data_IF_674635017584
#
_entry.id   IF_674635017584
#
_cell.length_a   1.000
_cell.length_b   1.000
_cell.length_c   1.000
_cell.angle_alpha   90.00
_cell.angle_beta   90.00
_cell.angle_gamma   90.00
#
_symmetry.space_group_name_H-M   'P 1'
#
loop_
_entity.id
_entity.type
_entity.pdbx_description
1 polymer ?
#
# COMPACT_ATOMS: atom_id res chain seq x y z
N UNK A 1 19.39 34.36 11.05
CA UNK A 1 19.23 32.75 10.97
C UNK A 1 18.37 32.66 9.72
N UNK A 2 18.78 31.85 8.91
CA UNK A 2 18.56 31.87 7.12
C UNK A 2 17.64 30.56 7.47
N UNK A 3 16.10 30.52 7.13
CA UNK A 3 15.56 29.36 6.96
C UNK A 3 15.60 28.49 5.76
N UNK A 4 16.03 27.56 5.41
CA UNK A 4 16.68 26.89 4.80
C UNK A 4 14.95 26.77 3.90
N UNK A 5 14.13 26.39 3.06
CA UNK A 5 13.38 25.80 2.32
C UNK A 5 13.09 24.09 2.33
N UNK A 6 11.97 23.99 2.60
CA UNK A 6 11.57 22.36 2.54
C UNK A 6 12.07 21.33 1.43
N UNK A 7 12.84 20.27 1.39
CA UNK A 7 13.08 19.50 0.18
C UNK A 7 11.93 18.80 -1.26
N UNK A 8 10.49 19.44 -0.51
CA UNK A 8 9.26 19.54 -1.38
C UNK A 8 9.23 20.65 -2.27
N UNK A 9 9.97 21.73 -2.36
CA UNK A 9 10.15 23.25 -3.12
C UNK A 9 11.40 23.15 -3.62
N UNK A 10 12.18 22.06 -3.77
CA UNK A 10 13.34 21.88 -4.67
C UNK A 10 12.99 21.17 -6.19
N UNK A 11 12.30 21.62 -7.22
CA UNK A 11 12.03 21.02 -8.11
C UNK A 11 10.92 20.32 -8.74
N UNK A 12 9.97 21.63 -8.92
CA UNK A 12 9.02 21.54 -9.81
C UNK A 12 9.45 20.78 -11.31
N UNK A 13 9.18 19.50 -11.59
CA UNK A 13 8.92 18.97 -12.77
C UNK A 13 8.61 19.91 -14.08
N UNK A 14 9.05 20.54 -14.93
CA UNK A 14 8.40 21.32 -16.40
C UNK A 14 7.04 20.28 -16.70
N UNK A 15 6.03 21.11 -17.03
CA UNK A 15 5.19 19.85 -17.54
C UNK A 15 5.42 20.17 -18.97
N UNK A 16 4.46 19.49 -19.23
CA UNK A 16 4.56 18.80 -20.40
C UNK A 16 3.94 19.27 -21.47
N UNK A 17 4.24 20.84 -21.21
CA UNK A 17 3.65 22.16 -22.03
C UNK A 17 4.79 22.42 -23.22
N UNK A 18 5.66 22.35 -22.81
CA UNK A 18 7.43 23.01 -23.01
C UNK A 18 8.24 22.52 -24.02
N UNK A 19 7.62 20.86 -24.42
CA UNK A 19 8.26 20.52 -25.48
C UNK A 19 7.66 20.93 -26.96
N UNK A 20 8.25 21.72 -28.06
CA UNK A 20 7.92 22.13 -29.02
C UNK A 20 7.70 20.68 -29.88
N UNK A 21 6.71 19.84 -30.12
CA UNK A 21 6.42 18.79 -31.35
C UNK A 21 6.31 19.72 -32.38
N UNK A 22 7.53 19.37 -33.23
CA UNK A 22 7.05 19.63 -34.73
C UNK A 22 7.27 18.04 -35.01
N UNK A 23 5.67 17.61 -34.72
CA UNK A 23 5.35 16.11 -35.39
C UNK A 23 3.90 16.21 -34.86
N UNK A 24 3.11 16.31 -36.31
CA UNK A 24 1.52 16.65 -36.42
C UNK A 24 0.92 15.14 -36.13
N UNK A 25 0.04 15.56 -35.20
CA UNK A 25 -0.54 14.10 -34.87
C UNK A 25 -2.41 14.81 -34.80
N UNK A 26 -3.20 14.75 -35.27
CA UNK A 26 -4.63 14.67 -35.68
C UNK A 26 -5.36 14.89 -34.48
N UNK A 27 -6.68 14.94 -34.39
CA UNK A 27 -7.43 15.32 -33.17
C UNK A 27 -7.69 14.56 -32.40
N UNK A 28 -7.76 14.25 -30.69
CA UNK A 28 -8.78 13.49 -30.25
C UNK A 28 -9.69 14.44 -29.36
N UNK A 29 -10.75 13.96 -29.65
CA UNK A 29 -11.68 15.19 -28.91
C UNK A 29 -11.78 13.69 -27.69
N UNK A 30 -12.23 15.10 -26.57
CA UNK A 30 -12.43 14.39 -24.83
C UNK A 30 -13.74 14.58 -24.68
N UNK A 31 -14.62 13.27 -24.24
CA UNK A 31 -15.68 13.38 -23.50
C UNK A 31 -15.83 12.88 -22.75
N UNK A 32 -16.60 13.89 -21.91
CA UNK A 32 -17.09 13.93 -20.60
C UNK A 32 -17.64 12.60 -19.60
N UNK A 33 -17.14 11.90 -18.52
CA UNK A 33 -17.71 10.86 -18.20
C UNK A 33 -18.29 10.68 -17.42
N UNK A 34 -19.84 9.90 -17.56
CA UNK A 34 -21.36 10.09 -16.95
C UNK A 34 -20.99 8.86 -16.75
N UNK A 35 -21.45 8.02 -15.41
CA UNK A 35 -21.76 7.11 -15.01
C UNK A 35 -23.36 6.76 -15.06
N UNK A 36 -23.26 5.70 -15.97
CA UNK A 36 -24.87 5.23 -15.84
C UNK A 36 -24.99 3.75 -16.14
N UNK A 37 -25.46 3.42 -15.41
CA UNK A 37 -26.06 2.23 -14.98
C UNK A 37 -26.64 1.45 -16.23
N UNK A 38 -25.82 0.56 -17.05
CA UNK A 38 -26.07 -0.18 -18.37
C UNK A 38 -27.13 -1.26 -18.35
N UNK A 39 -27.97 -1.90 -18.06
CA UNK A 39 -29.16 -3.42 -18.64
C UNK A 39 -28.05 -3.73 -20.09
N UNK A 40 -27.43 -5.50 -19.86
CA UNK A 40 -27.05 -5.81 -21.15
C UNK A 40 -27.77 -5.49 -22.44
N UNK A 41 -26.88 -4.88 -22.78
CA UNK A 41 -27.43 -4.81 -24.59
C UNK A 41 -26.28 -4.89 -25.21
N UNK A 42 -26.76 -6.50 -25.98
CA UNK A 42 -25.59 -7.50 -26.53
C UNK A 42 -25.61 -6.85 -27.98
N UNK A 43 -24.72 -5.36 -28.08
CA UNK A 43 -24.48 -5.00 -29.21
C UNK A 43 -23.86 -6.00 -30.30
N UNK A 44 -24.23 -6.93 -30.80
CA UNK A 44 -23.61 -7.81 -32.11
C UNK A 44 -22.44 -6.83 -32.43
N UNK A 45 -21.45 -7.50 -32.30
CA UNK A 45 -19.98 -7.23 -32.71
C UNK A 45 -19.57 -7.74 -33.47
N UNK A 46 -20.13 -7.28 -35.20
CA UNK A 46 -19.47 -7.88 -36.36
C UNK A 46 -18.14 -7.70 -36.55
N UNK A 47 -17.39 -8.42 -36.19
CA UNK A 47 -16.18 -8.74 -36.33
C UNK A 47 -15.83 -8.83 -38.00
N UNK A 48 -14.87 -8.03 -38.98
CA UNK A 48 -15.04 -8.07 -39.93
C UNK A 48 -14.14 -9.51 -40.46
N UNK A 49 -14.55 -10.50 -40.95
CA UNK A 49 -13.25 -11.64 -41.38
C UNK A 49 -12.02 -10.88 -42.00
N UNK A 50 -10.88 -10.53 -41.51
CA UNK A 50 -9.72 -10.42 -41.76
C UNK A 50 -9.12 -11.29 -42.44
N UNK A 51 -9.19 -11.38 -43.72
CA UNK A 51 -8.60 -12.52 -44.58
C UNK A 51 -7.26 -12.79 -43.98
N UNK A 52 -6.83 -13.71 -43.78
CA UNK A 52 -5.50 -14.16 -43.26
C UNK A 52 -4.55 -13.77 -44.32
N UNK A 53 -3.93 -12.74 -44.28
CA UNK A 53 -2.79 -12.59 -45.52
C UNK A 53 -1.58 -13.49 -45.25
N UNK A 54 -1.90 -14.71 -46.30
CA UNK A 54 -1.12 -15.72 -47.09
C UNK A 54 -0.24 -14.86 -46.70
N UNK A 55 1.14 -15.19 -46.12
CA UNK A 55 2.76 -14.81 -46.00
C UNK A 55 3.37 -15.64 -47.41
N UNK A 56 4.48 -14.96 -47.69
CA UNK A 56 5.08 -16.06 -47.92
C UNK A 56 5.91 -17.27 -47.63
N UNK A 57 6.65 -18.28 -47.90
CA UNK A 57 7.65 -18.64 -46.81
C UNK A 57 8.83 -18.03 -46.55
N UNK A 58 9.34 -17.64 -47.45
CA UNK A 58 10.60 -16.63 -46.78
C UNK A 58 9.43 -15.30 -45.86
N UNK A 59 8.60 -15.02 -45.83
CA UNK A 59 7.90 -13.88 -45.00
C UNK A 59 8.01 -14.35 -43.22
N UNK A 60 7.54 -16.16 -43.66
CA UNK A 60 7.20 -17.00 -42.51
C UNK A 60 8.74 -17.15 -41.59
N UNK A 61 9.60 -17.42 -42.09
CA UNK A 61 11.43 -17.67 -41.96
C UNK A 61 11.99 -16.16 -41.18
N UNK A 62 11.31 -14.98 -42.16
CA UNK A 62 11.87 -13.78 -41.51
C UNK A 62 10.87 -12.99 -39.98
N UNK A 63 9.75 -13.84 -40.00
CA UNK A 63 8.70 -13.74 -38.95
C UNK A 63 9.07 -14.07 -37.36
N UNK A 64 9.85 -15.64 -37.81
CA UNK A 64 10.32 -16.60 -37.20
C UNK A 64 11.52 -16.23 -36.44
N UNK A 65 12.53 -15.93 -37.58
CA UNK A 65 13.95 -15.17 -36.70
C UNK A 65 13.41 -14.19 -36.05
N UNK A 66 12.78 -12.74 -35.85
CA UNK A 66 12.38 -11.74 -35.07
C UNK A 66 11.76 -12.40 -34.02
N UNK A 67 10.78 -13.51 -34.24
CA UNK A 67 10.49 -13.73 -32.96
C UNK A 67 11.14 -14.45 -31.90
N UNK A 68 12.19 -15.25 -32.53
CA UNK A 68 13.19 -16.11 -32.02
C UNK A 68 14.07 -15.33 -31.12
N UNK A 69 14.49 -13.82 -31.71
CA UNK A 69 15.59 -13.09 -31.41
C UNK A 69 14.82 -12.24 -30.24
N UNK A 70 13.69 -11.77 -30.74
CA UNK A 70 12.92 -11.45 -29.44
C UNK A 70 12.75 -12.10 -28.17
N UNK A 71 11.77 -13.74 -28.03
CA UNK A 71 12.06 -14.61 -26.66
C UNK A 71 13.48 -14.50 -26.45
N UNK A 72 14.31 -14.98 -26.99
CA UNK A 72 15.73 -14.54 -26.27
C UNK A 72 16.30 -13.52 -25.62
N UNK A 73 15.92 -12.55 -26.14
CA UNK A 73 16.04 -10.92 -25.37
C UNK A 73 15.31 -11.32 -24.00
N UNK A 74 13.88 -11.75 -24.16
CA UNK A 74 13.00 -11.59 -22.88
C UNK A 74 13.58 -12.61 -22.19
N UNK A 75 13.86 -13.67 -22.22
CA UNK A 75 14.69 -14.91 -21.56
C UNK A 75 15.95 -14.05 -20.60
N UNK A 76 17.09 -13.49 -21.67
CA UNK A 76 17.52 -12.96 -21.02
C UNK A 76 17.38 -11.58 -20.03
N UNK A 77 16.36 -11.28 -20.24
CA UNK A 77 15.73 -10.07 -18.95
C UNK A 77 15.25 -10.66 -17.81
N UNK A 78 14.49 -11.51 -17.93
CA UNK A 78 13.69 -12.46 -17.00
C UNK A 78 14.94 -13.60 -16.27
N UNK A 79 15.80 -13.45 -16.00
CA UNK A 79 17.00 -14.91 -15.89
C UNK A 79 17.83 -13.59 -15.40
N UNK A 80 17.83 -12.87 -15.35
CA UNK A 80 18.54 -11.47 -14.34
C UNK A 80 17.86 -10.92 -13.16
N UNK A 81 18.83 -11.43 -12.18
CA UNK A 81 17.89 -11.18 -10.43
C UNK A 81 17.61 -9.32 -10.55
N UNK A 82 16.79 -9.21 -10.21
CA UNK A 82 15.92 -7.78 -10.03
C UNK A 82 16.58 -6.85 -9.31
N UNK A 83 17.56 -5.96 -9.52
CA UNK A 83 18.38 -5.01 -9.21
C UNK A 83 17.52 -3.80 -8.75
N UNK A 84 17.78 -3.63 -7.69
CA UNK A 84 17.12 -2.18 -7.01
C UNK A 84 17.86 -1.05 -8.11
N UNK A 85 16.51 0.18 -8.23
CA UNK A 85 17.39 1.26 -9.43
C UNK A 85 17.83 2.22 -8.68
N UNK A 86 17.91 2.45 -7.38
CA UNK A 86 18.11 3.59 -6.29
C UNK A 86 19.66 3.20 -5.84
N UNK A 87 20.80 3.93 -6.07
CA UNK A 87 22.26 3.58 -5.57
C UNK A 87 22.10 3.75 -4.18
N UNK A 88 23.12 3.19 -3.34
CA UNK A 88 22.76 2.79 -2.30
C UNK A 88 21.47 2.55 -1.48
N UNK A 89 20.82 2.28 -1.98
CA UNK A 89 20.00 1.52 -0.78
C UNK A 89 19.86 0.23 -0.87
N UNK A 90 20.29 -0.44 0.38
CA UNK A 90 19.59 -1.29 0.81
C UNK A 90 18.70 -1.80 1.60
N UNK A 91 18.46 -3.32 1.62
CA UNK A 91 17.32 -3.81 2.06
C UNK A 91 17.41 -4.22 3.62
N UNK A 92 16.11 -3.81 4.38
CA UNK A 92 16.73 -4.11 5.80
C UNK A 92 16.51 -5.48 6.39
N UNK A 93 16.33 -6.15 5.51
CA UNK A 93 15.97 -7.47 6.05
C UNK A 93 14.64 -8.13 6.00
N UNK A 94 14.01 -6.92 6.00
CA UNK A 94 12.57 -6.87 6.54
C UNK A 94 11.97 -7.14 5.87
N UNK A 95 10.73 -7.85 5.63
CA UNK A 95 9.91 -7.86 4.55
C UNK A 95 9.08 -6.46 5.01
N UNK A 96 8.62 -5.95 3.66
CA UNK A 96 7.60 -4.66 4.45
C UNK A 96 6.17 -5.58 4.40
N UNK A 97 5.28 -4.96 5.67
CA UNK A 97 3.92 -5.57 5.69
C UNK A 97 3.88 -5.88 7.13
N UNK A 98 5.35 -7.71 7.45
CA UNK A 98 4.84 -8.42 8.45
C UNK A 98 5.54 -7.18 9.71
N UNK A 99 4.32 -6.95 10.34
CA UNK A 99 4.34 -6.30 11.91
C UNK A 99 4.62 -8.00 12.62
N UNK A 100 5.69 -7.92 13.05
CA UNK A 100 5.54 -8.53 14.20
C UNK A 100 4.53 -8.22 15.03
N UNK A 101 3.63 -9.24 15.89
CA UNK A 101 2.90 -8.84 16.88
C UNK A 101 3.44 -8.79 17.97
N UNK A 102 3.68 -7.63 18.54
CA UNK A 102 4.72 -7.86 19.38
C UNK A 102 4.04 -8.18 21.00
N UNK A 103 4.43 -8.47 22.31
CA UNK A 103 4.38 -8.64 23.42
C UNK A 103 2.85 -8.39 23.46
N UNK A 104 2.00 -8.40 24.18
CA UNK A 104 0.64 -8.37 24.92
C UNK A 104 0.50 -7.04 25.62
N UNK A 105 0.23 -5.96 24.81
CA UNK A 105 0.32 -4.65 25.28
C UNK A 105 -1.27 -4.64 26.25
N UNK A 106 -1.54 -3.45 26.72
CA UNK A 106 -2.58 -2.45 27.04
C UNK A 106 -3.27 -1.57 25.34
N UNK A 107 -4.25 -1.51 25.51
CA UNK A 107 -4.64 -0.68 24.55
C UNK A 107 -4.53 0.65 24.50
N UNK A 108 -4.79 1.52 26.00
CA UNK A 108 -4.45 2.75 26.22
C UNK A 108 -3.49 2.81 27.09
N UNK A 109 -2.99 4.04 27.34
CA UNK A 109 -1.55 4.12 28.27
C UNK A 109 -2.28 4.23 29.48
N UNK A 110 -1.92 3.23 30.62
CA UNK A 110 -2.24 3.26 32.15
C UNK A 110 -1.63 4.43 32.39
N UNK A 111 -0.44 5.27 32.59
CA UNK A 111 -0.08 6.46 32.72
C UNK A 111 -0.51 7.51 32.48
N UNK A 112 -1.66 7.93 31.69
CA UNK A 112 -2.04 9.17 31.47
C UNK A 112 -2.58 9.77 32.03
N UNK A 113 -2.51 11.21 32.18
CA UNK A 113 -3.47 11.94 32.84
C UNK A 113 -4.76 11.75 32.74
N UNK A 114 -5.80 11.29 34.01
CA UNK A 114 -7.19 10.65 33.90
C UNK A 114 -7.05 9.84 33.79
N UNK A 115 -6.65 8.60 32.77
CA UNK A 115 -6.79 7.25 33.02
C UNK A 115 -7.50 6.92 33.41
N UNK A 116 -8.93 5.66 33.02
CA UNK A 116 -9.91 5.50 34.03
C UNK A 116 -9.19 3.87 33.59
N UNK A 117 -8.57 3.44 34.35
CA UNK A 117 -8.48 2.22 34.65
C UNK A 117 -9.66 0.98 35.13
N UNK A 118 -10.20 0.05 34.39
CA UNK A 118 -11.37 -1.12 34.90
C UNK A 118 -10.68 -2.22 35.35
N UNK A 119 -9.53 -2.69 34.71
CA UNK A 119 -8.66 -3.83 35.39
C UNK A 119 -7.29 -3.80 35.37
N UNK A 120 -6.58 -3.95 36.80
CA UNK A 120 -5.12 -4.15 36.75
C UNK A 120 -4.48 -5.48 36.82
N UNK A 121 -4.01 -6.06 36.46
CA UNK A 121 -3.24 -7.26 36.23
C UNK A 121 -2.73 -6.93 37.79
N UNK A 122 -2.69 -8.28 38.25
CA UNK A 122 -2.06 -8.50 39.84
C UNK A 122 -0.19 -8.09 39.71
N UNK A 123 -0.16 -7.40 40.54
CA UNK A 123 1.87 -7.47 40.87
C UNK A 123 2.29 -8.98 41.11
N UNK A 124 3.26 -9.60 40.16
CA UNK A 124 3.68 -10.87 39.93
C UNK A 124 5.36 -10.44 40.34
N UNK A 125 5.76 -11.65 41.49
CA UNK A 125 7.33 -11.46 41.07
C UNK A 125 8.59 -11.87 40.32
N UNK A 126 9.44 -10.87 40.10
CA UNK A 126 10.76 -11.20 39.08
C UNK A 126 10.55 -12.56 37.91
N UNK A 127 10.70 -13.38 39.22
CA UNK A 127 10.97 -15.26 38.66
C UNK A 127 9.49 -15.36 38.35
N UNK A 128 8.13 -14.79 38.35
CA UNK A 128 6.71 -15.32 37.64
C UNK A 128 7.37 -15.09 36.64
N UNK A 129 7.63 -13.37 36.52
CA UNK A 129 7.48 -12.38 35.04
C UNK A 129 8.23 -13.50 33.95
N UNK A 130 8.91 -14.13 34.19
CA UNK A 130 10.30 -15.24 33.40
C UNK A 130 9.55 -16.15 33.21
N UNK A 131 8.62 -16.82 33.77
CA UNK A 131 7.91 -18.03 33.65
C UNK A 131 6.95 -18.07 32.22
N UNK A 132 6.20 -16.56 32.87
CA UNK A 132 4.70 -16.55 31.61
C UNK A 132 5.10 -16.18 30.17
N UNK A 133 4.30 -16.91 29.37
CA UNK A 133 4.02 -16.58 28.42
C UNK A 133 3.46 -15.03 27.82
N UNK A 134 4.35 -14.26 27.03
CA UNK A 134 4.19 -13.03 26.71
C UNK A 134 2.96 -12.48 25.83
N UNK A 135 2.37 -13.75 25.39
CA UNK A 135 0.82 -14.10 24.36
C UNK A 135 -0.28 -14.34 25.20
N UNK A 136 0.30 -14.61 26.43
CA UNK A 136 -1.23 -15.06 27.40
C UNK A 136 -1.08 -13.69 28.61
N UNK A 137 0.14 -12.94 28.82
CA UNK A 137 0.68 -12.00 29.99
C UNK A 137 -1.23 -10.95 30.17
N UNK A 138 -1.38 -11.25 31.41
CA UNK A 138 -2.70 -9.96 31.99
C UNK A 138 -2.16 -8.91 31.59
N UNK A 139 -2.88 -7.77 31.07
CA UNK A 139 -2.73 -6.72 30.45
C UNK A 139 -3.82 -5.60 31.59
N UNK A 140 -3.35 -4.39 31.72
CA UNK A 140 -4.41 -3.00 32.15
C UNK A 140 -5.57 -3.34 30.91
N UNK A 141 -6.51 -2.81 31.52
CA UNK A 141 -7.69 -2.51 30.55
C UNK A 141 -8.08 -0.90 31.00
N UNK A 142 -8.04 -0.29 30.23
CA UNK A 142 -8.50 1.15 30.16
C UNK A 142 -9.27 1.74 29.48
N UNK A 143 -10.27 2.37 29.52
CA UNK A 143 -11.20 2.99 28.64
C UNK A 143 -10.65 4.10 28.06
N UNK A 144 -11.03 4.44 26.63
CA UNK A 144 -10.63 5.38 25.44
C UNK A 144 -10.70 6.44 26.21
N UNK A 145 -9.28 7.11 25.88
CA UNK A 145 -9.50 8.67 26.56
C UNK A 145 -10.54 9.63 26.09
N UNK A 146 -11.36 9.37 25.21
CA UNK A 146 -12.14 9.88 24.23
C UNK A 146 -13.46 9.59 25.24
N UNK A 147 -13.89 8.95 25.68
CA UNK A 147 -14.90 8.79 26.92
C UNK A 147 -14.40 9.31 27.96
N UNK A 148 -13.39 8.96 28.79
CA UNK A 148 -12.58 9.60 30.14
C UNK A 148 -12.51 10.64 29.97
N UNK A 149 -12.68 11.79 29.33
CA UNK A 149 -12.58 13.28 29.04
C UNK A 149 -13.81 13.89 29.20
N UNK A 150 -14.75 12.74 28.90
CA UNK A 150 -16.39 13.11 28.80
C UNK A 150 -17.19 12.81 30.41
N UNK A 151 -16.19 11.57 30.83
CA UNK A 151 -17.32 11.11 31.58
C UNK A 151 -17.40 11.87 32.93
N UNK A 152 -18.57 12.54 33.67
CA UNK A 152 -18.61 12.46 34.76
C UNK A 152 -18.13 11.70 36.29
N UNK A 153 -18.03 12.27 37.61
CA UNK A 153 -17.24 11.54 38.51
C UNK A 153 -18.36 9.90 38.84
N UNK A 154 -19.50 10.95 38.57
CA UNK A 154 -20.04 9.06 38.98
C UNK A 154 -20.51 8.25 38.03
N UNK A 155 -20.08 8.55 36.59
CA UNK A 155 -20.25 7.89 35.78
C UNK A 155 -19.08 6.90 35.42
N UNK A 156 -17.59 7.63 36.05
CA UNK A 156 -16.42 6.79 36.04
C UNK A 156 -16.58 6.12 37.06
N UNK A 157 -17.40 6.07 38.09
CA UNK A 157 -17.40 5.03 39.32
C UNK A 157 -18.62 3.98 38.69
N UNK A 158 -19.25 4.54 38.07
CA UNK A 158 -20.23 3.17 37.70
C UNK A 158 -19.74 2.61 36.40
N UNK A 159 -18.91 2.73 35.48
CA UNK A 159 -18.18 2.46 34.50
C UNK A 159 -17.34 1.01 35.30
N UNK A 160 -16.87 1.85 36.58
CA UNK A 160 -15.41 0.98 37.61
C UNK A 160 -16.63 -0.24 38.07
N UNK A 161 -17.82 0.00 38.70
CA UNK A 161 -18.30 -1.22 39.69
C UNK A 161 -19.19 -2.33 38.30
N UNK A 162 -19.48 -1.69 37.12
CA UNK A 162 -19.92 -3.11 35.72
C UNK A 162 -19.37 -3.76 35.45
N UNK A 163 -17.71 -3.84 35.69
CA UNK A 163 -16.58 -4.52 34.78
C UNK A 163 -15.70 -5.12 36.08
#
# INVERSE_FOLDING_TARGET
>A
MIRSLAPSKRGKRPLLSDISNNLTLSPIVSSVHQVKKICCNVKNVEIPEYKAVILSANDIQATQEVISEHEQRMKKILNKPFKIPIPGYQLSGRALGIRLSGPRRPLHDPDEANALIVYSPSELSEHEKLKIDLSKQLVHVVVDPLLCNILRPHQREGVKIYV
#
